data_IF_797899816264
#
_entry.id   IF_797899816264
#
_cell.length_a   1.000
_cell.length_b   1.000
_cell.length_c   1.000
_cell.angle_alpha   90.00
_cell.angle_beta   90.00
_cell.angle_gamma   90.00
#
_symmetry.space_group_name_H-M   'P 1'
#
loop_
_entity.id
_entity.type
_entity.pdbx_description
1 polymer ?
#
# COMPACT_ATOMS: atom_id res chain seq x y z
N UNK A 1 0.18 -16.13 4.45
CA UNK A 1 -1.24 -16.01 3.99
C UNK A 1 -1.43 -15.09 2.94
N UNK A 2 -1.01 -13.45 3.48
CA UNK A 2 -1.76 -12.59 1.70
C UNK A 2 -0.87 -12.80 0.81
N UNK A 3 0.24 -13.53 0.67
CA UNK A 3 0.67 -14.30 -0.50
C UNK A 3 0.18 -15.34 -1.50
N UNK A 4 -0.17 -16.16 -0.67
CA UNK A 4 -1.28 -17.48 -0.76
C UNK A 4 -2.67 -17.03 -0.88
N UNK A 5 -3.25 -15.51 -0.44
CA UNK A 5 -4.20 -15.56 -0.86
C UNK A 5 -4.52 -14.62 -2.62
N UNK A 6 -3.50 -14.10 -2.80
CA UNK A 6 -2.59 -13.57 -4.60
C UNK A 6 -2.96 -14.73 -4.91
N UNK A 7 -2.33 -15.79 -4.78
CA UNK A 7 -1.28 -17.03 -5.89
C UNK A 7 -3.38 -17.89 -5.75
N UNK A 8 -3.83 -18.27 -4.72
CA UNK A 8 -4.66 -19.25 -4.87
C UNK A 8 -6.01 -18.73 -5.46
N UNK A 9 -6.53 -16.89 -5.76
CA UNK A 9 -7.05 -16.38 -6.58
C UNK A 9 -6.72 -15.16 -8.13
N UNK A 10 -5.63 -16.35 -8.45
CA UNK A 10 -4.78 -16.13 -9.72
C UNK A 10 -5.35 -14.42 -10.27
N UNK A 11 -4.73 -13.74 -9.19
CA UNK A 11 -4.44 -12.16 -9.12
C UNK A 11 -3.14 -11.92 -9.79
N UNK A 12 -2.95 -11.17 -10.66
CA UNK A 12 -1.50 -11.14 -11.55
C UNK A 12 -1.09 -10.00 -10.00
N UNK A 13 0.22 -9.87 -9.85
CA UNK A 13 1.19 -8.95 -8.97
C UNK A 13 1.93 -8.37 -9.82
N UNK A 14 2.55 -7.66 -10.62
CA UNK A 14 3.38 -7.07 -11.10
C UNK A 14 4.98 -6.29 -10.48
N UNK A 15 3.84 -5.32 -9.49
CA UNK A 15 4.69 -4.51 -8.69
C UNK A 15 4.53 -4.30 -7.68
N UNK A 16 5.46 -4.49 -6.06
CA UNK A 16 5.02 -4.28 -5.14
C UNK A 16 5.98 -3.17 -4.79
N UNK A 17 5.46 -2.35 -3.51
CA UNK A 17 6.14 -1.27 -3.42
C UNK A 17 5.68 -1.12 -1.65
N UNK A 18 6.98 -1.06 -1.06
CA UNK A 18 6.59 -1.15 0.46
C UNK A 18 7.36 0.29 1.14
N UNK A 19 6.60 0.52 2.86
CA UNK A 19 7.34 1.41 3.43
C UNK A 19 8.73 0.94 3.31
N UNK A 20 9.83 1.92 3.78
CA UNK A 20 10.97 1.22 4.64
C UNK A 20 11.02 1.16 6.29
N UNK A 21 10.11 0.92 7.04
CA UNK A 21 9.90 0.65 8.06
C UNK A 21 9.78 -0.51 8.38
N UNK A 22 10.43 -1.38 9.58
CA UNK A 22 10.21 -2.72 9.30
C UNK A 22 9.28 -3.66 8.99
N UNK A 23 8.06 -3.27 9.75
CA UNK A 23 7.07 -4.13 9.91
C UNK A 23 6.22 -4.19 7.99
N UNK A 24 6.26 -3.30 7.52
CA UNK A 24 5.98 -3.43 5.98
C UNK A 24 6.61 -3.62 5.39
N UNK A 25 8.17 -3.74 6.07
CA UNK A 25 9.34 -4.22 5.13
C UNK A 25 9.03 -5.98 4.73
N UNK A 26 9.06 -6.69 6.65
CA UNK A 26 8.77 -7.83 6.93
C UNK A 26 8.04 -8.59 5.93
N UNK A 27 6.56 -7.74 5.98
CA UNK A 27 5.14 -8.25 5.83
C UNK A 27 5.54 -8.36 4.24
N UNK A 28 6.07 -7.44 3.09
CA UNK A 28 6.25 -7.25 1.52
C UNK A 28 7.43 -8.61 1.43
N UNK A 29 8.42 -9.01 2.19
CA UNK A 29 9.04 -10.33 1.84
C UNK A 29 8.60 -11.38 1.78
N UNK A 30 7.81 -11.64 3.21
CA UNK A 30 7.25 -12.55 3.40
C UNK A 30 5.63 -13.26 2.14
N UNK A 31 5.22 -12.15 1.81
CA UNK A 31 4.01 -12.22 1.10
C UNK A 31 4.50 -12.86 -0.16
N UNK A 32 5.40 -11.52 -1.04
CA UNK A 32 5.97 -11.30 -2.05
C UNK A 32 7.40 -11.14 -2.44
N UNK A 33 8.43 -11.54 -1.49
CA UNK A 33 9.87 -11.78 -1.71
C UNK A 33 10.13 -10.75 -2.78
N UNK A 34 9.85 -10.30 -3.49
CA UNK A 34 10.40 -8.79 -4.31
C UNK A 34 9.81 -8.00 -4.18
N UNK A 35 10.33 -6.65 -3.75
CA UNK A 35 9.57 -5.23 -3.74
C UNK A 35 10.82 -3.93 -3.56
N UNK A 36 10.45 -2.83 -3.82
CA UNK A 36 10.73 -1.90 -3.09
C UNK A 36 10.36 -0.95 -2.57
N UNK A 37 11.31 -0.08 -1.42
CA UNK A 37 10.75 0.50 -0.81
C UNK A 37 10.68 1.93 -1.16
N UNK A 38 9.64 2.71 -0.70
CA UNK A 38 9.47 4.37 -1.17
C UNK A 38 8.92 5.02 0.18
N UNK A 39 10.00 6.34 0.06
CA UNK A 39 9.75 7.11 1.55
C UNK A 39 7.98 7.39 1.55
N UNK A 40 7.85 7.68 0.71
CA UNK A 40 5.95 8.80 0.49
C UNK A 40 4.95 7.24 0.82
N UNK A 41 5.73 5.94 1.38
CA UNK A 41 4.51 4.86 2.55
C UNK A 41 4.86 4.92 3.44
N UNK A 42 5.85 6.10 4.18
CA UNK A 42 6.33 5.78 5.35
C UNK A 42 5.08 6.28 6.21
N UNK A 43 4.86 6.06 7.27
CA UNK A 43 4.05 6.44 8.37
C UNK A 43 4.29 7.82 8.95
N UNK A 44 3.42 9.10 9.26
CA UNK A 44 3.40 9.77 9.37
C UNK A 44 3.06 10.15 10.63
N UNK A 45 2.24 9.16 11.05
CA UNK A 45 1.76 9.12 12.30
C UNK A 45 2.05 9.94 13.89
N UNK A 46 3.21 10.26 14.07
CA UNK A 46 3.99 10.31 15.53
C UNK A 46 4.51 11.63 14.61
N UNK A 47 3.98 12.73 15.85
CA UNK A 47 4.23 14.18 15.48
C UNK A 47 5.89 14.64 15.10
N UNK A 48 6.71 13.83 15.22
CA UNK A 48 8.24 13.58 14.26
C UNK A 48 8.14 13.78 13.05
N UNK A 49 6.81 12.99 12.68
CA UNK A 49 7.09 12.63 11.18
C UNK A 49 5.65 13.45 10.72
N UNK A 50 5.13 13.98 11.46
CA UNK A 50 3.94 15.02 10.83
C UNK A 50 3.82 15.90 9.80
N UNK A 51 4.63 16.26 9.86
CA UNK A 51 4.99 17.75 8.78
C UNK A 51 5.79 16.90 7.49
N UNK A 52 5.94 15.51 7.62
CA UNK A 52 6.43 15.22 5.70
C UNK A 52 4.79 14.17 5.40
N UNK A 53 3.84 14.45 5.68
CA UNK A 53 2.41 14.43 5.36
C UNK A 53 2.20 14.64 4.17
N UNK A 54 2.18 16.05 3.82
CA UNK A 54 1.63 16.98 2.53
C UNK A 54 2.84 16.44 1.49
N UNK A 55 4.00 16.52 1.20
CA UNK A 55 4.97 16.28 0.70
C UNK A 55 5.08 14.69 0.37
N UNK A 56 4.27 13.38 0.96
CA UNK A 56 4.47 12.09 0.80
C UNK A 56 3.10 12.58 0.17
N UNK A 57 2.10 12.31 -0.06
CA UNK A 57 0.79 12.42 -0.55
C UNK A 57 0.99 13.30 -2.05
N UNK A 58 2.01 13.98 -2.35
CA UNK A 58 2.00 14.64 -3.45
C UNK A 58 3.04 13.96 -4.04
N UNK A 59 3.99 13.44 -3.32
CA UNK A 59 4.90 12.11 -4.30
C UNK A 59 4.32 10.76 -4.54
N UNK A 60 3.22 10.32 -3.51
CA UNK A 60 2.37 9.11 -4.21
C UNK A 60 1.57 9.02 -5.26
N UNK A 61 1.00 11.12 -5.32
CA UNK A 61 -0.02 11.19 -6.52
C UNK A 61 1.02 11.19 -7.58
N UNK A 62 2.42 11.65 -8.19
CA UNK A 62 3.10 12.00 -8.72
C UNK A 62 3.64 10.28 -9.69
N UNK A 63 4.03 9.29 -8.55
CA UNK A 63 4.03 8.02 -9.32
C UNK A 63 3.10 7.81 -9.32
N UNK A 64 1.78 7.56 -8.95
CA UNK A 64 0.84 7.00 -9.62
C UNK A 64 0.54 7.07 -10.57
N UNK A 65 0.66 8.81 -10.79
CA UNK A 65 0.49 8.91 -12.70
C UNK A 65 1.23 8.24 -13.52
N UNK A 66 2.43 7.95 -13.01
CA UNK A 66 2.84 7.03 -13.97
C UNK A 66 2.23 5.39 -14.10
N UNK A 67 1.48 5.39 -13.62
CA UNK A 67 0.89 4.09 -13.71
C UNK A 67 -0.01 4.26 -15.10
N UNK A 68 -0.03 2.88 -15.89
CA UNK A 68 -0.39 2.82 -17.37
C UNK A 68 -2.29 2.24 -16.75
N UNK A 69 -2.14 1.50 -15.91
CA UNK A 69 -3.46 0.71 -15.28
C UNK A 69 -3.62 -0.78 -16.02
N UNK A 70 -2.71 -1.22 -16.87
CA UNK A 70 -2.33 -2.75 -17.66
C UNK A 70 -1.96 -3.64 -16.52
N UNK A 71 -0.82 -3.09 -14.92
CA UNK A 71 -0.80 -4.02 -14.68
C UNK A 71 -1.22 -3.85 -12.77
N UNK A 72 -1.19 -4.70 -12.39
CA UNK A 72 -1.79 -4.61 -10.79
C UNK A 72 0.11 -4.03 -9.60
N UNK A 73 -0.73 -2.72 -9.31
CA UNK A 73 0.37 -2.81 -8.26
C UNK A 73 -0.01 -2.78 -6.71
N UNK A 74 0.87 -3.29 -5.97
CA UNK A 74 0.32 -3.14 -4.76
C UNK A 74 1.50 -2.27 -3.52
N UNK A 75 0.69 -2.02 -2.39
CA UNK A 75 1.65 -0.72 -1.97
C UNK A 75 1.48 -1.58 -0.20
N UNK A 76 2.70 -1.73 0.25
CA UNK A 76 2.22 -2.37 1.86
C UNK A 76 2.98 -1.07 2.45
N UNK A 77 1.72 -0.27 3.64
CA UNK A 77 1.97 0.88 3.79
C UNK A 77 0.97 0.90 5.54
N UNK A 78 0.88 2.06 5.84
CA UNK A 78 0.31 2.45 7.10
C UNK A 78 -0.54 3.15 7.08
N UNK A 79 -1.36 2.23 8.36
CA UNK A 79 -2.58 3.12 8.15
C UNK A 79 -3.25 4.16 8.01
N UNK A 80 -2.14 5.05 8.56
CA UNK A 80 -2.59 6.75 8.34
C UNK A 80 -2.27 6.90 7.34
N UNK A 81 -1.20 6.42 6.20
CA UNK A 81 -1.20 6.53 5.14
C UNK A 81 -1.93 6.30 3.75
N UNK A 82 -2.94 5.17 4.51
CA UNK A 82 -3.95 4.70 3.23
C UNK A 82 -5.65 5.92 3.99
N UNK A 83 -5.61 5.74 5.32
CA UNK A 83 -7.04 6.46 5.40
C UNK A 83 -6.10 7.99 4.94
N UNK A 84 -5.29 8.43 4.84
CA UNK A 84 -5.03 9.68 4.29
C UNK A 84 -5.22 9.57 2.50
N UNK A 85 -4.97 8.68 2.09
CA UNK A 85 -4.92 8.77 0.49
C UNK A 85 -6.17 8.23 -0.02
N UNK A 86 -6.87 7.54 0.66
CA UNK A 86 -7.99 6.83 0.48
C UNK A 86 -9.22 7.67 1.15
N UNK A 87 -9.31 7.93 2.12
CA UNK A 87 -10.23 8.84 3.03
C UNK A 87 -11.37 7.36 3.54
N UNK A 88 -10.58 6.34 3.98
CA UNK A 88 -11.02 5.10 4.19
C UNK A 88 -9.89 4.58 5.56
N UNK A 89 -10.73 4.46 6.54
CA UNK A 89 -9.92 3.94 7.44
C UNK A 89 -10.14 2.40 7.48
N UNK A 90 -9.18 1.83 6.88
CA UNK A 90 -8.99 0.20 7.30
C UNK A 90 -8.76 -0.86 9.01
N UNK A 91 -8.73 -1.51 8.64
CA UNK A 91 -8.95 -2.74 9.81
C UNK A 91 -7.14 -3.29 9.58
N UNK A 92 -6.86 -3.81 10.59
CA UNK A 92 -5.51 -4.68 10.82
C UNK A 92 -5.57 -5.80 9.43
N UNK A 93 -4.82 -5.95 8.67
CA UNK A 93 -5.46 -7.23 7.37
C UNK A 93 -6.18 -6.89 6.64
N UNK A 94 -6.82 -6.04 6.44
CA UNK A 94 -7.64 -5.38 5.27
C UNK A 94 -6.92 -5.00 4.23
N UNK A 95 -6.74 -5.46 2.95
CA UNK A 95 -6.67 -5.16 1.77
C UNK A 95 -7.67 -4.04 1.17
N UNK A 96 -7.20 -2.88 0.80
CA UNK A 96 -8.32 -1.96 0.22
C UNK A 96 -8.12 -1.74 -1.29
N UNK A 97 -8.81 -1.92 -2.12
CA UNK A 97 -8.86 -1.56 -3.71
C UNK A 97 -9.49 -0.98 -4.31
N UNK A 98 -8.05 -0.19 -4.83
CA UNK A 98 -8.74 1.64 -5.23
C UNK A 98 -8.43 1.63 -6.61
N UNK A 99 -8.91 2.22 -7.38
CA UNK A 99 -8.51 2.78 -9.05
C UNK A 99 -7.54 3.77 -8.85
N UNK A 100 -7.55 4.45 -10.06
CA UNK A 100 -6.39 5.17 -10.11
C UNK A 100 -6.64 6.80 -9.87
N UNK A 101 -7.65 7.22 -9.48
CA UNK A 101 -8.31 7.98 -8.79
C UNK A 101 -8.63 8.26 -7.06
N UNK A 102 -7.73 6.80 -6.90
CA UNK A 102 -8.02 6.69 -5.41
C UNK A 102 -9.05 6.47 -5.17
N UNK A 103 -10.47 6.01 -5.41
CA UNK A 103 -11.88 5.74 -5.11
C UNK A 103 -11.55 4.30 -5.29
N UNK A 104 -12.16 3.78 -3.35
CA UNK A 104 -11.80 2.60 -2.76
C UNK A 104 -13.28 2.00 -4.06
N UNK A 105 -13.00 0.75 -4.57
CA UNK A 105 -13.51 -0.18 -5.39
C UNK A 105 -14.57 -1.10 -4.51
N UNK A 106 -13.17 -1.80 -3.62
CA UNK A 106 -13.35 -2.84 -2.77
C UNK A 106 -12.56 -2.88 -1.84
N UNK A 107 -13.12 -4.05 -0.64
CA UNK A 107 -12.22 -4.42 0.72
C UNK A 107 -12.19 -5.67 0.46
N UNK A 108 -10.77 -6.42 1.01
CA UNK A 108 -11.18 -7.85 1.65
C UNK A 108 -10.49 -7.84 2.88
N UNK A 109 -10.69 -8.67 3.72
CA UNK A 109 -10.09 -9.32 4.84
C UNK A 109 -9.79 -10.54 4.84
N UNK A 110 -8.62 -10.83 5.47
CA UNK A 110 -7.58 -12.13 5.17
C UNK A 110 -7.62 -12.85 6.78
N UNK A 111 -8.18 -13.50 7.21
CA UNK A 111 -7.86 -14.00 8.15
C UNK A 111 -6.66 -14.84 8.21
N UNK A 112 -6.20 -14.92 9.36
CA UNK A 112 -4.79 -15.07 9.66
C UNK A 112 -4.55 -16.92 10.75
#
# INVERSE_FOLDING_TARGET
KIGNFFRQNNISINKIYSSEWGRCKETAEIAFKNYETKIFLNSFFSAKFAKNRKQQVIDFNKFLNTWDQKQNIIFVTHYVVISELLNYAPSSGEIVISDKNLKVIDTLEIEY
#
